data_IF_961396195504
#
_entry.id   IF_961396195504
#
_cell.length_a   1.000
_cell.length_b   1.000
_cell.length_c   1.000
_cell.angle_alpha   90.00
_cell.angle_beta   90.00
_cell.angle_gamma   90.00
#
_symmetry.space_group_name_H-M   'P 1'
#
loop_
_entity.id
_entity.type
_entity.pdbx_description
1 polymer ?
#
# COMPACT_ATOMS: atom_id res chain seq x y z
N UNK A 1 0.29 -7.66 42.21
CA UNK A 1 -1.18 -8.57 41.83
C UNK A 1 -1.13 -7.43 40.24
N UNK A 2 -2.35 -5.79 40.52
CA UNK A 2 -2.24 -5.81 39.61
C UNK A 2 -1.40 -5.19 38.22
N UNK A 3 -0.06 -4.77 38.76
CA UNK A 3 1.00 -4.71 37.31
C UNK A 3 1.00 -6.24 36.61
N UNK A 4 0.97 -7.10 37.15
CA UNK A 4 1.30 -8.64 36.65
C UNK A 4 0.22 -8.94 35.86
N UNK A 5 -0.75 -8.45 36.29
CA UNK A 5 -2.34 -8.57 35.35
C UNK A 5 -2.35 -7.66 33.88
N UNK A 6 -1.81 -6.25 34.22
CA UNK A 6 -1.63 -5.46 32.83
C UNK A 6 -0.51 -6.03 32.13
N UNK A 7 0.65 -6.62 32.53
CA UNK A 7 1.78 -6.96 31.73
C UNK A 7 1.23 -8.05 30.70
N UNK A 8 0.28 -9.37 31.43
CA UNK A 8 -0.08 -10.26 30.72
C UNK A 8 -1.10 -9.82 29.51
N UNK A 9 -2.26 -9.35 29.93
CA UNK A 9 -3.37 -8.60 28.94
C UNK A 9 -2.35 -7.62 28.08
N UNK A 10 -1.27 -7.04 27.82
CA UNK A 10 -0.17 -6.38 26.87
C UNK A 10 0.30 -7.58 26.30
N UNK A 11 0.38 -8.13 26.89
CA UNK A 11 1.35 -9.60 26.21
C UNK A 11 0.06 -10.29 25.15
N UNK A 12 -1.02 -10.58 25.59
CA UNK A 12 -1.95 -10.98 24.86
C UNK A 12 -2.51 -10.35 23.96
N UNK A 13 -2.14 -9.35 24.01
CA UNK A 13 -2.90 -8.28 22.87
C UNK A 13 -2.21 -7.76 21.81
N UNK A 14 -0.52 -8.17 22.28
CA UNK A 14 0.52 -8.04 21.43
C UNK A 14 0.29 -9.20 20.61
N UNK A 15 0.42 -10.23 21.25
CA UNK A 15 -0.10 -11.45 20.31
C UNK A 15 -0.69 -11.45 19.17
N UNK A 16 -2.26 -11.34 19.84
CA UNK A 16 -3.48 -11.00 19.05
C UNK A 16 -3.38 -9.90 17.62
N UNK A 17 -2.58 -8.99 17.88
CA UNK A 17 -2.28 -8.03 16.96
C UNK A 17 -1.19 -9.13 15.97
N UNK A 18 0.18 -9.45 16.39
CA UNK A 18 1.07 -10.09 15.64
C UNK A 18 0.04 -10.82 14.25
N UNK A 19 -0.82 -11.77 15.54
CA UNK A 19 -1.53 -12.91 14.57
C UNK A 19 -2.71 -12.65 13.85
N UNK A 20 -3.25 -11.32 13.85
CA UNK A 20 -3.93 -10.78 12.59
C UNK A 20 -2.90 -10.06 11.91
N UNK A 21 -1.87 -9.47 11.84
CA UNK A 21 -1.64 -8.63 10.87
C UNK A 21 -0.59 -9.94 10.14
N UNK A 22 -0.15 -10.84 10.97
CA UNK A 22 0.17 -11.99 9.80
C UNK A 22 -0.58 -13.10 8.48
N UNK A 23 -2.30 -13.24 9.45
CA UNK A 23 -3.23 -13.52 8.51
C UNK A 23 -2.98 -12.49 6.93
N UNK A 24 -3.58 -11.48 7.24
CA UNK A 24 -3.58 -10.13 6.51
C UNK A 24 -2.70 -10.34 5.42
N UNK A 25 -1.19 -10.00 6.43
CA UNK A 25 -0.25 -10.39 5.27
C UNK A 25 0.30 -11.39 4.24
N UNK A 26 -0.76 -12.35 4.45
CA UNK A 26 -0.94 -13.72 3.38
C UNK A 26 -1.47 -13.98 2.76
N UNK A 27 -3.01 -13.22 3.69
CA UNK A 27 -3.95 -12.95 2.66
C UNK A 27 -3.79 -11.76 1.75
N UNK A 28 -3.09 -11.28 1.67
CA UNK A 28 -2.29 -9.93 0.42
C UNK A 28 -1.80 -11.06 -0.34
N UNK A 29 -0.62 -11.68 0.00
CA UNK A 29 0.24 -12.30 -0.69
C UNK A 29 -1.13 -13.59 -1.63
N UNK A 30 -1.91 -14.35 -1.44
CA UNK A 30 -2.42 -15.01 -2.27
C UNK A 30 -3.52 -13.84 -2.98
N UNK A 31 -3.86 -12.64 -2.64
CA UNK A 31 -4.83 -11.89 -3.78
C UNK A 31 -3.83 -11.84 -4.85
N UNK A 32 -2.44 -11.32 -4.21
CA UNK A 32 -1.48 -10.74 -5.39
C UNK A 32 -1.99 -12.09 -6.85
N UNK A 33 -1.27 -13.05 -5.93
CA UNK A 33 -1.19 -14.47 -6.60
C UNK A 33 -2.47 -14.35 -7.90
N UNK A 34 -3.27 -14.97 -7.18
CA UNK A 34 -4.33 -15.19 -7.85
C UNK A 34 -5.90 -14.73 -7.63
N UNK A 35 -5.50 -13.32 -7.28
CA UNK A 35 -7.43 -12.72 -7.34
C UNK A 35 -8.07 -12.76 -6.10
N UNK A 36 -8.64 -11.38 -4.90
CA UNK A 36 -9.36 -11.76 -4.37
C UNK A 36 -10.43 -12.83 -4.27
N UNK A 37 -11.09 -12.96 -4.99
CA UNK A 37 -12.63 -13.78 -5.28
C UNK A 37 -11.93 -15.37 -4.86
N UNK A 38 -10.66 -15.93 -5.14
CA UNK A 38 -9.97 -17.32 -4.96
C UNK A 38 -9.08 -17.97 -3.84
N UNK A 39 -9.42 -16.13 -2.75
CA UNK A 39 -8.73 -16.88 -1.65
C UNK A 39 -9.51 -17.79 -0.78
N UNK A 40 -9.25 -18.90 0.13
CA UNK A 40 -9.31 -19.55 0.38
C UNK A 40 -9.08 -19.66 2.36
N UNK A 41 -10.33 -19.87 3.16
CA UNK A 41 -9.86 -19.61 4.38
C UNK A 41 -9.05 -20.94 4.92
N UNK A 42 -9.08 -22.11 4.47
CA UNK A 42 -8.07 -23.10 4.93
C UNK A 42 -6.70 -23.11 4.17
N UNK A 43 -6.71 -22.46 3.05
CA UNK A 43 -5.69 -22.10 2.65
C UNK A 43 -4.68 -21.15 3.23
N UNK A 44 -5.44 -19.53 3.50
CA UNK A 44 -4.60 -18.31 4.48
C UNK A 44 -4.74 -19.66 5.82
N UNK A 45 -5.38 -20.08 6.75
CA UNK A 45 -4.84 -20.45 8.17
C UNK A 45 -3.58 -21.55 7.39
N UNK A 46 -3.38 -22.38 6.55
CA UNK A 46 -1.94 -23.09 6.32
C UNK A 46 -1.23 -22.11 6.03
N UNK A 47 -0.90 -21.11 5.19
CA UNK A 47 0.10 -19.92 4.89
C UNK A 47 0.27 -18.78 5.80
N UNK A 48 -0.71 -18.58 7.04
CA UNK A 48 -0.47 -18.38 8.44
C UNK A 48 0.57 -19.21 9.72
N UNK A 49 0.14 -20.28 9.14
CA UNK A 49 0.45 -21.59 10.06
C UNK A 49 -0.56 -21.16 11.30
N UNK A 50 -1.55 -21.00 11.04
CA UNK A 50 -2.81 -20.61 12.16
C UNK A 50 -4.06 -21.89 12.14
N UNK A 51 -3.91 -22.43 13.25
CA UNK A 51 -5.80 -23.17 13.17
C UNK A 51 -6.51 -22.53 12.59
N UNK A 52 -7.53 -23.40 11.87
CA UNK A 52 -8.47 -22.94 11.36
C UNK A 52 -9.15 -21.85 12.12
N UNK A 53 -9.95 -22.63 13.05
CA UNK A 53 -10.57 -22.45 14.58
C UNK A 53 -10.32 -20.89 14.81
N UNK A 54 -8.57 -20.42 14.94
CA UNK A 54 -8.72 -18.99 15.34
C UNK A 54 -8.10 -18.44 14.18
N UNK A 55 -8.29 -18.98 13.12
CA UNK A 55 -8.67 -17.47 11.77
C UNK A 55 -10.23 -17.52 11.74
N UNK A 56 -11.10 -18.18 11.74
CA UNK A 56 -12.63 -18.06 12.08
C UNK A 56 -12.57 -16.66 13.39
N UNK A 57 -11.58 -16.95 14.46
CA UNK A 57 -12.21 -16.22 15.59
C UNK A 57 -11.57 -14.38 15.02
N UNK A 58 -10.46 -14.38 14.28
CA UNK A 58 -10.97 -12.70 13.51
C UNK A 58 -11.39 -12.32 12.63
N UNK A 59 -11.97 -13.42 11.70
CA UNK A 59 -12.62 -13.33 10.63
C UNK A 59 -13.99 -14.41 10.43
N UNK A 60 -14.52 -13.90 10.93
CA UNK A 60 -16.06 -15.17 11.03
C UNK A 60 -16.07 -15.78 9.80
N UNK A 61 -15.72 -15.04 8.47
CA UNK A 61 -16.04 -15.42 7.26
C UNK A 61 -14.93 -14.78 5.69
N UNK A 62 -15.13 -15.88 5.10
CA UNK A 62 -14.33 -15.18 3.79
C UNK A 62 -14.43 -13.75 3.49
N UNK A 63 -15.96 -13.26 3.47
CA UNK A 63 -16.18 -12.06 2.93
C UNK A 63 -15.37 -11.09 3.95
N UNK A 64 -15.40 -11.03 5.27
CA UNK A 64 -14.87 -10.41 6.69
C UNK A 64 -13.11 -10.08 6.09
N UNK A 65 -12.89 -11.67 6.00
CA UNK A 65 -11.30 -11.50 5.73
C UNK A 65 -11.12 -10.95 4.45
N UNK A 66 -11.53 -10.91 3.06
CA UNK A 66 -11.69 -10.05 2.13
C UNK A 66 -11.52 -8.35 2.16
N UNK A 67 -12.75 -8.16 3.25
CA UNK A 67 -12.67 -6.51 3.06
C UNK A 67 -11.65 -6.31 4.23
N UNK A 68 -11.47 -6.95 4.91
CA UNK A 68 -9.96 -6.93 5.71
C UNK A 68 -8.60 -6.29 5.09
N UNK A 69 -8.63 -7.46 4.23
CA UNK A 69 -7.18 -7.68 3.08
C UNK A 69 -7.44 -6.10 2.02
N UNK A 70 -8.51 -5.73 1.42
CA UNK A 70 -8.85 -4.53 1.05
C UNK A 70 -8.20 -3.52 1.80
N UNK A 71 -9.19 -2.89 2.85
CA UNK A 71 -8.44 -2.08 4.05
C UNK A 71 -6.97 -1.86 4.07
N UNK A 72 -6.37 -3.19 4.44
CA UNK A 72 -5.37 -3.12 4.36
C UNK A 72 -4.55 -2.77 3.39
N UNK A 73 -4.75 -2.71 2.10
CA UNK A 73 -4.09 -2.74 1.26
C UNK A 73 -4.19 -1.19 0.37
N UNK A 74 -5.10 -0.79 1.28
CA UNK A 74 -5.75 0.61 0.86
C UNK A 74 -5.21 1.22 2.02
N UNK A 75 -4.70 1.21 2.84
CA UNK A 75 -4.27 1.84 4.19
C UNK A 75 -2.59 1.58 3.57
N UNK A 76 -2.40 1.03 3.58
CA UNK A 76 -0.99 0.90 3.33
C UNK A 76 -0.56 1.82 1.67
N UNK A 77 -1.59 1.16 0.83
CA UNK A 77 -1.28 2.51 -0.49
C UNK A 77 -1.56 3.84 -0.03
N UNK A 78 -2.18 4.25 1.14
CA UNK A 78 -2.89 5.58 1.56
C UNK A 78 -1.27 6.77 2.21
N UNK A 79 -1.03 5.15 3.15
CA UNK A 79 0.50 5.46 3.98
C UNK A 79 1.33 5.66 3.54
N UNK A 80 1.66 5.23 1.89
CA UNK A 80 2.66 5.30 0.86
C UNK A 80 2.84 6.67 0.20
N UNK A 81 1.29 7.28 -0.37
CA UNK A 81 1.07 8.78 -0.76
C UNK A 81 1.82 9.59 0.30
N UNK A 82 1.16 9.56 1.53
CA UNK A 82 1.72 9.81 2.91
C UNK A 82 2.87 10.89 3.20
N UNK A 83 3.71 9.74 2.10
CA UNK A 83 5.24 10.16 2.17
C UNK A 83 5.68 11.28 0.91
N UNK A 84 6.44 12.36 1.87
CA UNK A 84 7.04 13.12 0.62
C UNK A 84 6.89 12.76 -0.62
N UNK A 85 7.71 11.95 -1.08
CA UNK A 85 8.07 11.49 -2.15
C UNK A 85 6.46 10.94 -3.12
N UNK A 86 5.85 10.16 -2.10
CA UNK A 86 4.62 9.93 -3.16
C UNK A 86 3.72 10.71 -3.24
N UNK A 87 3.19 11.78 -2.36
CA UNK A 87 2.51 12.97 -2.32
C UNK A 87 3.09 13.94 -4.35
N UNK A 88 4.28 14.28 -4.09
CA UNK A 88 4.73 14.72 -4.63
C UNK A 88 4.80 13.82 -6.79
N UNK A 89 4.62 12.64 -6.36
CA UNK A 89 4.79 11.50 -7.86
C UNK A 89 2.67 11.49 -7.98
N UNK A 90 2.29 11.61 -6.76
CA UNK A 90 1.09 11.82 -7.38
C UNK A 90 0.36 12.76 -7.88
N UNK A 91 0.92 14.11 -7.51
CA UNK A 91 1.01 15.49 -7.84
C UNK A 91 0.99 15.90 -9.02
N UNK A 92 2.41 15.23 -9.30
CA UNK A 92 2.39 15.26 -10.72
C UNK A 92 1.91 14.72 -11.45
N UNK A 93 1.49 13.46 -11.43
CA UNK A 93 0.78 12.55 -12.28
C UNK A 93 -1.19 13.48 -12.72
N UNK A 94 -1.01 13.84 -11.54
CA UNK A 94 -2.47 14.74 -11.71
C UNK A 94 -2.33 15.63 -12.41
N UNK A 95 -1.34 16.52 -12.26
CA UNK A 95 -1.57 17.86 -13.16
C UNK A 95 -0.91 17.73 -14.53
N UNK A 96 -0.32 16.75 -14.96
CA UNK A 96 0.22 16.20 -16.05
C UNK A 96 -1.56 15.47 -16.83
N UNK A 97 -2.41 15.01 -16.21
CA UNK A 97 -3.74 14.38 -16.75
C UNK A 97 -4.60 15.32 -17.02
N UNK A 98 -4.54 16.62 -15.83
CA UNK A 98 -5.48 18.04 -16.00
C UNK A 98 -5.35 18.31 -17.18
N UNK A 99 -3.66 18.97 -17.51
CA UNK A 99 -3.13 19.17 -18.41
C UNK A 99 -3.55 18.55 -19.91
N UNK A 100 -3.63 17.41 -20.14
CA UNK A 100 -4.03 16.67 -21.33
C UNK A 100 -5.47 16.62 -21.52
N UNK A 101 -6.12 16.34 -20.62
CA UNK A 101 -7.71 16.42 -20.53
C UNK A 101 -7.86 18.02 -21.12
N UNK A 102 -7.60 19.26 -20.31
CA UNK A 102 -7.82 20.80 -20.71
C UNK A 102 -7.15 21.01 -22.09
N UNK A 103 -6.40 20.73 -22.51
CA UNK A 103 -5.73 20.46 -24.41
C UNK A 103 -6.85 20.05 -25.06
N UNK A 104 -7.27 18.31 -24.93
CA UNK A 104 -8.28 17.64 -25.71
C UNK A 104 -9.32 17.98 -25.82
N UNK A 105 -9.98 18.70 -24.18
CA UNK A 105 -11.32 19.68 -24.80
C UNK A 105 -10.98 20.92 -25.64
N UNK A 106 -9.96 21.48 -25.56
CA UNK A 106 -10.34 22.91 -26.31
C UNK A 106 -10.42 24.32 -25.29
N UNK A 107 -10.21 23.74 -23.83
CA UNK A 107 -10.16 24.80 -22.89
C UNK A 107 -8.80 25.76 -22.86
N UNK A 108 -8.30 27.08 -23.38
CA UNK A 108 -7.01 27.51 -23.24
C UNK A 108 -6.32 27.95 -21.85
N UNK A 109 -5.57 27.16 -20.91
CA UNK A 109 -5.47 27.89 -19.89
C UNK A 109 -4.37 29.11 -19.91
N UNK A 110 -4.52 29.87 -18.89
CA UNK A 110 -4.09 31.03 -19.14
C UNK A 110 -2.58 31.13 -18.89
N UNK A 111 -1.63 31.65 -19.37
CA UNK A 111 -0.35 31.28 -19.86
C UNK A 111 0.63 31.60 -18.61
N UNK A 112 0.28 32.05 -17.21
CA UNK A 112 0.69 31.82 -15.94
C UNK A 112 0.13 30.81 -15.48
N UNK A 113 -1.00 29.84 -15.85
CA UNK A 113 -1.56 28.82 -15.23
C UNK A 113 -0.28 28.04 -15.52
N UNK A 114 -0.25 27.69 -16.88
CA UNK A 114 0.64 27.33 -18.17
C UNK A 114 1.85 27.02 -17.56
N UNK A 115 2.41 28.51 -17.58
CA UNK A 115 3.88 27.85 -16.95
C UNK A 115 4.08 27.40 -15.72
N UNK A 116 3.34 27.91 -14.17
CA UNK A 116 3.33 26.94 -13.24
C UNK A 116 2.82 25.25 -13.14
N UNK A 117 2.16 24.66 -14.01
CA UNK A 117 1.87 23.32 -14.50
C UNK A 117 3.09 22.56 -14.93
N UNK A 118 3.62 23.42 -15.60
CA UNK A 118 4.95 22.89 -16.62
C UNK A 118 6.29 22.72 -15.80
N UNK A 119 5.99 23.84 -14.74
CA UNK A 119 7.53 23.85 -13.74
C UNK A 119 7.12 23.16 -12.87
N UNK A 120 5.89 22.81 -12.60
CA UNK A 120 5.79 21.71 -11.31
C UNK A 120 6.14 20.43 -12.11
N UNK A 121 5.69 20.25 -12.91
CA UNK A 121 5.71 19.06 -13.81
C UNK A 121 7.23 18.50 -14.24
N UNK A 122 7.92 19.37 -14.69
CA UNK A 122 9.34 19.65 -14.80
C UNK A 122 10.27 19.17 -13.18
N UNK A 123 9.95 19.75 -12.69
CA UNK A 123 10.20 19.61 -11.30
C UNK A 123 10.08 17.74 -11.08
N UNK A 124 8.67 17.31 -11.38
CA UNK A 124 8.42 15.90 -10.92
C UNK A 124 9.18 14.64 -11.67
N UNK A 125 9.41 15.19 -13.17
CA UNK A 125 9.89 14.94 -14.11
C UNK A 125 11.50 14.12 -13.31
N UNK A 126 12.18 15.43 -13.32
CA UNK A 126 13.80 15.65 -12.78
C UNK A 126 13.60 14.39 -11.59
N UNK A 127 12.62 14.75 -10.64
CA UNK A 127 12.69 13.87 -8.86
C UNK A 127 12.60 12.18 -9.49
N UNK A 128 11.62 11.63 -10.44
CA UNK A 128 11.19 10.68 -11.30
C UNK A 128 12.61 10.07 -11.82
N UNK A 129 13.10 11.16 -13.07
CA UNK A 129 14.38 10.33 -13.37
C UNK A 129 15.46 9.89 -12.65
N UNK A 130 16.14 11.15 -11.47
CA UNK A 130 16.73 11.01 -10.72
C UNK A 130 16.70 9.55 -9.82
N UNK A 131 15.23 9.50 -9.38
CA UNK A 131 14.67 8.13 -8.45
C UNK A 131 14.88 6.88 -9.12
N UNK A 132 14.76 6.83 -10.44
CA UNK A 132 14.91 5.56 -11.57
C UNK A 132 16.41 5.79 -11.45
N UNK A 133 17.17 6.23 -11.51
CA UNK A 133 18.73 6.70 -11.68
C UNK A 133 19.43 5.67 -10.19
N UNK A 134 18.77 6.13 -9.51
CA UNK A 134 18.88 6.03 -8.00
C UNK A 134 19.01 3.81 -7.95
N UNK A 135 17.52 4.04 -8.29
CA UNK A 135 16.69 2.25 -8.55
C UNK A 135 17.58 1.79 -8.93
N UNK A 136 18.45 2.13 -10.56
CA UNK A 136 19.32 1.29 -11.31
C UNK A 136 20.48 1.13 -10.75
N UNK A 137 21.09 1.78 -9.98
CA UNK A 137 22.59 1.82 -9.10
C UNK A 137 22.10 0.90 -7.83
N UNK A 138 21.06 1.03 -7.48
CA UNK A 138 20.90 0.00 -6.02
C UNK A 138 20.76 -1.87 -6.59
N UNK A 139 19.57 -1.56 -7.69
CA UNK A 139 19.64 -2.84 -8.32
C UNK A 139 21.05 -3.40 -8.93
N UNK A 140 21.93 -3.08 -9.39
CA UNK A 140 23.70 -2.76 -9.86
C UNK A 140 24.17 -3.55 -8.56
N UNK A 141 24.38 -2.62 -7.44
CA UNK A 141 24.86 -3.03 -6.49
C UNK A 141 24.23 -4.72 -5.66
N UNK A 142 22.97 -4.38 -5.54
CA UNK A 142 22.28 -5.56 -5.41
C UNK A 142 22.84 -7.10 -6.19
N UNK A 143 22.94 -7.15 -7.14
CA UNK A 143 23.45 -8.00 -8.50
C UNK A 143 25.11 -8.23 -8.34
N UNK A 144 25.85 -7.52 -7.06
CA UNK A 144 27.30 -7.61 -7.36
C UNK A 144 27.60 -8.21 -6.36
N UNK A 145 26.83 -8.69 -5.35
CA UNK A 145 26.93 -9.16 -4.22
C UNK A 145 26.92 -10.98 -4.39
#
# INVERSE_FOLDING_TARGET
MRILLKMNVVHIMKKAIRTKEKILENAKKEARRKGLEKIGMREISSASSVALGTLYNYFPDKESLIIATISSIWNETIGNLKKPEGFVSALSVFMMLTRGTLEVIGLPLSSALDAYISGIAGIGHILLGTGLILLFVSLRKAKAK
#
